data_IF_430126775951
#
_entry.id   IF_430126775951
#
_cell.length_a   1.000
_cell.length_b   1.000
_cell.length_c   1.000
_cell.angle_alpha   90.00
_cell.angle_beta   90.00
_cell.angle_gamma   90.00
#
_symmetry.space_group_name_H-M   'P 1'
#
loop_
_entity.id
_entity.type
_entity.pdbx_description
1 polymer ?
#
# COMPACT_ATOMS: atom_id res chain seq x y z
N UNK A 1 3.60 -13.69 -9.97
CA UNK A 1 2.85 -12.47 -10.29
C UNK A 1 2.66 -11.56 -9.25
N UNK A 2 3.60 -10.27 -8.96
CA UNK A 2 3.57 -9.16 -8.05
C UNK A 2 2.32 -8.14 -8.48
N UNK A 3 1.51 -8.25 -8.15
CA UNK A 3 0.25 -7.10 -8.94
C UNK A 3 0.97 -5.27 -8.84
N UNK A 4 1.51 -5.58 -7.71
CA UNK A 4 1.92 -4.14 -7.09
C UNK A 4 3.40 -3.89 -8.16
N UNK A 5 4.17 -4.96 -8.49
CA UNK A 5 5.83 -4.51 -9.80
C UNK A 5 4.77 -4.18 -10.66
N UNK A 6 3.77 -5.16 -11.32
CA UNK A 6 3.40 -4.83 -12.51
C UNK A 6 2.52 -3.57 -12.67
N UNK A 7 2.35 -3.11 -11.69
CA UNK A 7 1.80 -1.38 -11.56
C UNK A 7 2.67 -0.34 -12.09
N UNK A 8 3.98 -0.69 -11.14
CA UNK A 8 5.10 0.41 -11.16
C UNK A 8 6.08 -0.29 -11.60
N UNK A 9 6.44 -0.99 -12.70
CA UNK A 9 7.33 -1.22 -13.63
C UNK A 9 7.15 -0.53 -14.70
N UNK A 10 6.32 0.78 -14.92
CA UNK A 10 6.38 1.58 -15.92
C UNK A 10 7.09 2.73 -15.11
N UNK A 11 7.41 2.91 -14.18
CA UNK A 11 7.63 3.81 -13.28
C UNK A 11 9.38 3.91 -13.62
N UNK A 12 9.67 5.47 -13.41
CA UNK A 12 12.05 4.74 -13.31
C UNK A 12 12.06 4.64 -12.66
N UNK A 13 13.01 3.27 -12.20
CA UNK A 13 14.15 2.87 -11.42
C UNK A 13 14.57 3.69 -10.57
N UNK A 14 15.07 4.91 -11.43
CA UNK A 14 15.80 5.78 -10.42
C UNK A 14 15.22 7.46 -10.46
N UNK A 15 14.88 7.85 -8.95
CA UNK A 15 14.55 9.04 -8.65
C UNK A 15 15.67 10.06 -9.12
N UNK A 16 14.53 10.79 -10.19
CA UNK A 16 15.84 12.01 -10.80
C UNK A 16 16.27 12.96 -10.13
N UNK A 17 17.98 12.90 -10.12
CA UNK A 17 18.59 13.61 -9.03
C UNK A 17 19.04 15.22 -9.55
N UNK A 18 17.44 16.01 -10.07
CA UNK A 18 17.62 16.75 -10.15
C UNK A 18 16.68 17.81 -9.27
N UNK A 19 17.03 17.01 -7.53
CA UNK A 19 16.66 18.04 -6.45
C UNK A 19 14.88 17.90 -6.44
N UNK A 20 14.00 17.59 -7.42
CA UNK A 20 12.37 17.01 -6.93
C UNK A 20 12.47 16.26 -6.04
N UNK A 21 11.50 16.01 -5.16
CA UNK A 21 11.79 15.31 -3.87
C UNK A 21 10.45 14.69 -4.43
N UNK A 22 11.24 13.28 -5.05
CA UNK A 22 10.71 12.04 -5.45
C UNK A 22 10.19 11.04 -4.36
N UNK A 23 8.82 10.74 -4.17
CA UNK A 23 8.61 9.51 -3.41
C UNK A 23 8.60 8.41 -3.73
N UNK A 24 9.21 7.59 -2.83
CA UNK A 24 9.95 5.96 -3.11
C UNK A 24 8.80 4.97 -2.84
N UNK A 25 8.76 4.31 -3.73
CA UNK A 25 7.96 3.10 -3.62
C UNK A 25 8.81 1.46 -3.55
N UNK A 26 8.88 1.03 -2.34
CA UNK A 26 9.64 -0.24 -2.29
C UNK A 26 8.92 -1.80 -2.75
N UNK A 27 9.06 -2.53 -3.28
CA UNK A 27 8.19 -3.94 -3.55
C UNK A 27 8.85 -4.67 -4.38
N UNK A 28 9.22 -6.30 -3.50
CA UNK A 28 10.06 -7.20 -4.32
C UNK A 28 11.67 -7.10 -4.54
N UNK A 29 11.64 -5.85 -3.22
CA UNK A 29 13.53 -5.63 -3.38
C UNK A 29 14.05 -4.40 -4.21
N UNK A 30 12.88 -4.26 -5.17
CA UNK A 30 13.22 -2.97 -6.07
C UNK A 30 12.45 -1.50 -5.47
N UNK A 31 13.38 -0.57 -6.05
CA UNK A 31 12.57 0.69 -5.39
C UNK A 31 12.21 1.65 -6.96
N UNK A 32 10.95 2.28 -6.88
CA UNK A 32 11.05 2.78 -7.75
C UNK A 32 10.59 4.97 -7.46
N UNK A 33 11.21 5.64 -8.27
CA UNK A 33 10.68 7.17 -8.11
C UNK A 33 9.21 7.30 -8.42
N UNK A 34 8.15 7.94 -7.53
CA UNK A 34 7.13 8.20 -7.97
C UNK A 34 7.82 9.89 -8.12
N UNK A 35 7.41 10.37 -9.59
CA UNK A 35 7.42 11.88 -9.77
C UNK A 35 6.74 12.89 -8.91
N UNK A 36 6.89 13.31 -7.42
CA UNK A 36 6.30 14.15 -6.85
C UNK A 36 6.61 16.21 -7.51
N UNK A 37 6.46 16.51 -8.06
CA UNK A 37 6.95 17.70 -8.68
C UNK A 37 6.49 18.90 -7.65
N UNK A 38 5.44 18.52 -7.08
CA UNK A 38 4.49 19.37 -5.89
C UNK A 38 5.31 18.87 -4.68
N UNK A 39 6.16 18.22 -4.07
CA UNK A 39 6.20 18.01 -2.46
C UNK A 39 4.84 17.37 -1.77
N UNK A 40 3.80 16.53 -2.66
CA UNK A 40 2.52 16.29 -2.38
C UNK A 40 2.45 14.66 -1.70
N UNK A 41 2.14 14.38 -0.57
CA UNK A 41 2.30 13.65 -0.05
C UNK A 41 1.39 11.82 -0.96
N UNK A 42 0.93 12.21 -1.69
CA UNK A 42 0.21 10.83 -2.79
C UNK A 42 0.41 11.07 -4.08
N UNK A 43 0.07 10.08 -4.91
CA UNK A 43 0.09 10.04 -6.79
C UNK A 43 -0.94 9.42 -6.83
N UNK A 44 -1.57 10.35 -8.12
CA UNK A 44 -2.47 8.85 -8.55
C UNK A 44 -2.40 8.81 -10.31
N UNK A 45 -2.03 7.28 -10.52
CA UNK A 45 -1.61 7.13 -11.80
C UNK A 45 -2.98 6.59 -12.23
N UNK A 46 -3.13 6.37 -13.79
CA UNK A 46 -4.31 5.94 -14.58
C UNK A 46 -3.45 5.31 -15.62
N UNK A 47 -3.41 3.26 -15.41
CA UNK A 47 -3.68 2.63 -16.86
C UNK A 47 -4.33 2.01 -17.38
N UNK A 48 -4.46 1.32 -18.57
CA UNK A 48 -5.23 0.59 -19.36
C UNK A 48 -6.61 -0.55 -18.49
N UNK A 49 -5.95 -0.70 -17.06
CA UNK A 49 -6.89 -1.59 -16.05
C UNK A 49 -7.34 -1.11 -15.13
N UNK A 50 -7.28 0.58 -14.67
CA UNK A 50 -7.48 1.07 -13.87
C UNK A 50 -7.17 2.17 -13.32
N UNK A 51 -6.90 2.84 -12.02
CA UNK A 51 -6.60 4.10 -11.39
C UNK A 51 -5.72 3.41 -10.28
N UNK A 52 -4.94 3.63 -10.01
CA UNK A 52 -3.74 3.16 -8.54
C UNK A 52 -3.41 4.39 -8.13
N UNK A 53 -3.84 4.73 -6.34
CA UNK A 53 -3.49 5.65 -5.57
C UNK A 53 -2.31 5.26 -4.87
N UNK A 54 -1.05 6.23 -4.83
CA UNK A 54 -0.15 5.75 -3.86
C UNK A 54 -0.20 7.13 -2.70
N UNK A 55 0.11 6.43 -1.39
CA UNK A 55 -0.10 7.71 0.01
C UNK A 55 1.27 7.53 0.55
N UNK A 56 2.12 8.83 0.84
CA UNK A 56 3.19 9.00 1.79
C UNK A 56 1.99 9.50 3.26
N UNK A 57 2.03 9.06 4.38
CA UNK A 57 1.09 8.82 5.25
C UNK A 57 1.86 9.56 6.95
N UNK A 58 3.11 9.21 6.58
CA UNK A 58 3.72 10.07 7.84
C UNK A 58 4.80 11.00 7.40
N UNK A 59 5.10 10.71 6.46
CA UNK A 59 6.04 12.64 5.65
C UNK A 59 7.64 11.92 5.24
N UNK A 60 7.62 10.97 5.49
CA UNK A 60 9.02 10.10 5.45
C UNK A 60 9.78 9.79 3.76
N UNK A 61 8.98 10.33 2.93
CA UNK A 61 9.06 10.50 1.60
C UNK A 61 8.90 8.91 1.29
N UNK A 62 8.17 7.70 1.84
CA UNK A 62 8.03 5.79 1.23
C UNK A 62 6.52 6.34 1.14
N UNK A 63 6.35 5.52 0.28
CA UNK A 63 4.62 5.01 0.48
C UNK A 63 4.50 4.03 1.24
N UNK A 64 3.42 4.28 2.19
CA UNK A 64 2.92 3.72 2.95
C UNK A 64 1.26 2.86 2.76
N UNK A 65 0.56 3.50 1.67
CA UNK A 65 -0.31 3.03 1.35
C UNK A 65 -0.68 2.86 -0.22
N UNK A 66 -1.08 1.96 -0.94
CA UNK A 66 -1.56 1.57 -1.83
C UNK A 66 -3.31 1.43 -2.34
N UNK A 67 -3.93 2.38 -3.27
CA UNK A 67 -5.55 1.39 -3.77
C UNK A 67 -5.41 1.34 -5.25
N UNK A 68 -5.67 0.37 -5.43
CA UNK A 68 -6.22 -0.21 -7.27
C UNK A 68 -7.88 -0.14 -6.98
N UNK A 69 -8.83 0.69 -8.05
CA UNK A 69 -9.30 0.31 -8.76
C UNK A 69 -9.40 0.19 -10.29
N UNK A 70 -9.81 -1.14 -10.54
CA UNK A 70 -9.78 -1.52 -11.66
C UNK A 70 -11.60 -1.22 -13.08
N UNK A 71 -11.15 -1.29 -13.78
CA UNK A 71 -12.16 -0.36 -14.51
C UNK A 71 -13.88 -1.96 -14.12
N UNK A 72 -12.83 -3.06 -14.23
CA UNK A 72 -14.34 -4.31 -14.10
C UNK A 72 -14.87 -4.18 -12.51
N UNK A 73 -14.58 -3.29 -11.54
CA UNK A 73 -15.48 -3.12 -10.63
C UNK A 73 -14.57 -3.44 -9.62
N UNK A 74 -13.43 -3.97 -9.87
CA UNK A 74 -12.70 -4.46 -8.39
C UNK A 74 -11.65 -3.77 -8.23
N UNK A 75 -11.26 -3.95 -6.64
CA UNK A 75 -10.69 -3.07 -5.73
C UNK A 75 -9.78 -3.47 -4.90
N UNK A 76 -8.83 -3.03 -4.53
CA UNK A 76 -7.83 -3.81 -3.58
C UNK A 76 -7.25 -2.10 -2.92
N UNK A 77 -6.56 -2.77 -1.53
CA UNK A 77 -6.17 -1.87 -0.70
C UNK A 77 -4.62 -2.46 -0.11
N UNK A 78 -3.33 -2.04 -0.14
CA UNK A 78 -2.49 -2.36 0.40
C UNK A 78 -1.54 -1.45 1.35
N UNK A 79 -0.47 -1.95 2.33
CA UNK A 79 0.42 -1.71 3.51
C UNK A 79 1.42 -2.14 3.23
N UNK A 80 2.98 -1.59 3.65
CA UNK A 80 3.85 -2.44 4.04
C UNK A 80 3.43 -3.61 5.25
N UNK A 81 3.83 -4.47 4.97
CA UNK A 81 4.21 -5.61 6.26
C UNK A 81 4.26 -5.12 7.46
N UNK A 82 3.67 -5.41 8.05
CA UNK A 82 4.23 -4.60 9.63
C UNK A 82 4.06 -3.09 9.83
N UNK A 83 3.42 -2.33 8.98
CA UNK A 83 2.93 -1.06 9.25
C UNK A 83 2.08 -0.81 9.95
N UNK A 84 2.17 -0.39 11.16
CA UNK A 84 1.50 -0.36 12.72
C UNK A 84 0.39 0.02 12.02
N UNK A 85 -0.99 -0.57 12.41
CA UNK A 85 -2.39 0.20 12.22
C UNK A 85 -1.89 1.81 13.09
N UNK A 86 -2.34 3.13 11.94
CA UNK A 86 -2.03 4.51 12.99
C UNK A 86 -3.65 4.26 13.28
N UNK A 87 -3.50 3.20 15.01
CA UNK A 87 -4.67 3.29 15.87
C UNK A 87 -4.63 5.07 16.49
N UNK A 88 -5.43 5.47 16.34
CA UNK A 88 -5.95 6.59 16.98
C UNK A 88 -6.04 6.33 18.33
N UNK A 89 -5.30 6.97 18.85
CA UNK A 89 -4.72 7.65 20.24
C UNK A 89 -4.46 6.06 21.15
N UNK A 90 -2.74 6.41 22.04
CA UNK A 90 -2.07 5.39 22.14
C UNK A 90 -2.67 4.90 23.31
N UNK A 91 -3.29 3.21 23.37
CA UNK A 91 -3.03 2.74 24.39
C UNK A 91 -2.20 0.92 24.14
N UNK A 92 -0.97 1.03 24.30
CA UNK A 92 -0.25 -0.33 24.56
C UNK A 92 -1.05 -0.75 25.88
N UNK A 93 -1.93 -2.16 25.59
CA UNK A 93 -1.79 -2.98 26.45
C UNK A 93 -1.38 -4.29 25.94
N UNK A 94 -0.10 -4.82 27.15
CA UNK A 94 -0.03 -5.68 27.31
C UNK A 94 -0.98 -6.84 27.22
N UNK A 95 -0.64 -8.16 27.12
CA UNK A 95 -1.16 -8.80 28.23
C UNK A 95 -2.50 -9.83 28.50
N UNK A 96 -2.59 -11.47 28.28
CA UNK A 96 -3.89 -11.95 27.58
C UNK A 96 -4.94 -12.17 28.27
N UNK A 97 -6.07 -12.30 27.55
CA UNK A 97 -7.58 -12.72 28.10
C UNK A 97 -8.09 -13.36 27.71
N UNK A 98 -8.21 -15.10 28.36
CA UNK A 98 -9.09 -15.88 27.56
C UNK A 98 -10.57 -15.37 27.95
N UNK A 99 -11.55 -15.99 27.02
CA UNK A 99 -12.61 -16.14 27.45
C UNK A 99 -13.89 -15.49 26.67
N UNK A 100 -14.19 -16.10 25.67
CA UNK A 100 -15.69 -15.73 24.86
C UNK A 100 -15.55 -14.41 23.49
N UNK A 101 -15.61 -15.45 22.23
CA UNK A 101 -16.15 -15.28 20.88
C UNK A 101 -16.62 -14.66 20.89
N UNK A 102 -16.52 -13.24 19.77
CA UNK A 102 -17.45 -12.96 18.44
C UNK A 102 -16.49 -13.82 17.77
N UNK A 103 -17.18 -14.97 16.97
CA UNK A 103 -16.20 -15.18 15.29
C UNK A 103 -16.26 -14.51 14.41
N UNK A 104 -15.45 -13.25 14.38
CA UNK A 104 -15.08 -12.62 13.30
C UNK A 104 -13.84 -13.99 12.74
N UNK A 105 -14.18 -14.65 11.17
CA UNK A 105 -13.83 -15.15 10.53
C UNK A 105 -12.00 -15.57 10.93
N UNK A 106 -11.67 -15.32 11.92
CA UNK A 106 -9.54 -16.01 12.18
C UNK A 106 -9.60 -17.38 11.01
N UNK A 107 -9.93 -17.04 10.06
CA UNK A 107 -9.02 -18.32 9.46
C UNK A 107 -9.91 -18.75 8.00
N UNK A 108 -8.59 -17.25 7.37
CA UNK A 108 -8.01 -17.40 6.06
C UNK A 108 -6.38 -16.99 5.90
N UNK A 109 -6.02 -17.50 6.30
CA UNK A 109 -4.06 -17.17 5.62
C UNK A 109 -4.46 -17.49 4.33
N UNK A 110 -4.91 -16.09 3.65
CA UNK A 110 -4.26 -16.03 2.09
C UNK A 110 -3.15 -14.63 3.09
N UNK A 111 -2.32 -14.69 3.29
CA UNK A 111 -1.18 -13.76 2.82
C UNK A 111 -0.99 -13.38 1.64
N UNK A 112 -1.63 -12.66 1.20
CA UNK A 112 -1.71 -11.67 -0.24
C UNK A 112 -0.22 -10.93 -0.01
N UNK A 113 0.97 -11.50 0.04
CA UNK A 113 1.68 -10.58 0.08
C UNK A 113 2.65 -10.20 -1.35
N UNK A 114 3.00 -9.51 -1.35
CA UNK A 114 3.50 -8.47 -2.39
C UNK A 114 4.88 -7.61 -2.62
N UNK A 115 5.77 -8.70 -2.30
CA UNK A 115 7.14 -8.09 -2.15
C UNK A 115 7.14 -7.22 -0.64
N UNK A 116 6.84 -7.61 0.29
CA UNK A 116 6.52 -7.03 1.78
C UNK A 116 5.55 -5.73 1.92
N UNK A 117 4.58 -6.21 1.03
CA UNK A 117 3.62 -5.42 1.28
C UNK A 117 2.44 -6.87 1.14
N UNK A 118 1.16 -6.41 2.14
CA UNK A 118 0.03 -7.15 2.52
C UNK A 118 -1.48 -6.14 2.09
N UNK A 119 -2.46 -7.11 1.55
CA UNK A 119 -3.73 -6.63 1.15
C UNK A 119 -4.41 -6.45 2.51
N UNK A 120 -4.73 -5.30 2.55
CA UNK A 120 -5.42 -5.41 3.82
C UNK A 120 -6.86 -4.95 3.85
N UNK A 121 -7.22 -4.96 2.22
CA UNK A 121 -8.73 -4.57 2.21
C UNK A 121 -8.85 -4.60 0.54
N UNK A 122 -10.10 -5.46 0.21
CA UNK A 122 -10.54 -5.88 -1.34
C UNK A 122 -12.17 -6.09 -1.55
N UNK A 123 -12.55 -5.57 -2.66
CA UNK A 123 -13.88 -6.23 -2.94
C UNK A 123 -14.07 -5.69 -4.63
N UNK A 124 -15.51 -6.13 -4.58
CA UNK A 124 -15.80 -5.48 -6.22
C UNK A 124 -17.38 -5.09 -6.35
N UNK A 125 -17.66 -3.79 -6.75
CA UNK A 125 -18.86 -3.60 -6.63
C UNK A 125 -20.04 -4.43 -7.64
N UNK A 126 -21.12 -4.66 -7.07
CA UNK A 126 -21.74 -5.49 -8.17
C UNK A 126 -22.99 -6.37 -7.28
#
# INVERSE_FOLDING_TARGET
MDFLGDIFSHLPVEPDATGRQDMVFSVGGSEYAIPNPQGLDSATFTGEDGVTTVSDLDGDGHVDYVSNVSYDGKWTAWRPDGAADAKENGQQVSEPVEGVAESTPNEVSKTWDAGRWECVDRGEWG
#
